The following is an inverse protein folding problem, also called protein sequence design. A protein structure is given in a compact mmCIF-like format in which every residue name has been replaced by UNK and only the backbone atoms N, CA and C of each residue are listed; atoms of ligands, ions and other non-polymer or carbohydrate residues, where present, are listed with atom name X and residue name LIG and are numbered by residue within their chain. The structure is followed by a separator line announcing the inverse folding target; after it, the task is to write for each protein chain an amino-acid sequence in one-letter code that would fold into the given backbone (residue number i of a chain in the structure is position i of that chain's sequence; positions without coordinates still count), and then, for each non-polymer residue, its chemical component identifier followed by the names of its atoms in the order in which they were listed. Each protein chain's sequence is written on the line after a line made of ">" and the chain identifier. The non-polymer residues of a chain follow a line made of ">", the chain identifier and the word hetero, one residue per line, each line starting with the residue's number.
data_IF_799306710609
#
_entry.id   IF_799306710609
#
_cell.length_a   1.000
_cell.length_b   1.000
_cell.length_c   1.000
_cell.angle_alpha   90.00
_cell.angle_beta   90.00
_cell.angle_gamma   90.00
#
_symmetry.space_group_name_H-M   'P 1'
#
loop_
_entity.id
_entity.type
_entity.pdbx_description
1 polymer ?
#
# COMPACT_ATOMS: atom_id res chain seq x y z
N UNK A 1 11.53 -38.18 -32.71
CA UNK A 1 13.15 -38.01 -32.69
C UNK A 1 13.10 -39.19 -31.23
N UNK A 2 13.13 -38.56 -30.00
CA UNK A 2 13.91 -39.48 -28.94
C UNK A 2 12.92 -40.63 -28.73
N UNK A 3 11.54 -40.54 -29.23
CA UNK A 3 10.39 -41.83 -28.89
C UNK A 3 10.24 -42.62 -30.12
N UNK A 4 10.65 -42.34 -31.46
CA UNK A 4 10.87 -42.95 -32.26
C UNK A 4 12.30 -44.21 -32.32
N UNK A 5 13.10 -43.11 -31.76
CA UNK A 5 14.45 -43.97 -31.01
C UNK A 5 14.47 -44.99 -30.45
N UNK A 6 13.53 -44.39 -29.48
CA UNK A 6 13.23 -45.52 -27.93
C UNK A 6 12.64 -46.62 -28.98
N UNK A 7 11.75 -46.84 -29.78
CA UNK A 7 10.63 -47.20 -30.22
C UNK A 7 11.89 -48.59 -31.03
N UNK A 8 12.59 -47.71 -32.02
CA UNK A 8 13.79 -48.59 -32.88
C UNK A 8 14.62 -49.34 -32.06
N UNK A 9 15.47 -48.83 -30.50
CA UNK A 9 16.36 -49.87 -29.98
C UNK A 9 14.92 -50.96 -29.41
N UNK A 10 14.03 -50.54 -28.89
CA UNK A 10 12.93 -51.68 -28.30
C UNK A 10 12.99 -52.97 -29.29
N UNK A 11 12.27 -52.42 -30.68
CA UNK A 11 12.06 -53.09 -31.42
C UNK A 11 13.33 -53.91 -31.99
N UNK A 12 14.69 -53.39 -32.11
CA UNK A 12 15.86 -53.92 -32.34
C UNK A 12 16.01 -55.02 -31.27
N UNK A 13 15.46 -55.01 -29.97
CA UNK A 13 15.93 -55.89 -28.87
C UNK A 13 14.73 -57.30 -29.06
N UNK A 14 13.75 -56.88 -29.38
CA UNK A 14 12.62 -57.88 -29.31
C UNK A 14 13.19 -58.96 -30.98
N UNK A 15 13.65 -58.43 -31.67
CA UNK A 15 14.72 -59.24 -33.10
C UNK A 15 15.84 -59.47 -32.68
N UNK A 16 16.44 -59.33 -31.51
CA UNK A 16 17.48 -59.85 -30.83
C UNK A 16 16.88 -60.95 -30.35
N UNK A 17 16.14 -61.25 -29.91
CA UNK A 17 15.40 -62.70 -29.25
C UNK A 17 15.15 -62.40 -27.78
N UNK A 18 14.76 -60.91 -27.15
CA UNK A 18 13.68 -60.68 -26.38
C UNK A 18 15.08 -59.60 -24.76
N UNK A 19 14.61 -60.61 -24.06
CA UNK A 19 14.98 -60.26 -22.66
C UNK A 19 16.05 -61.38 -22.32
N UNK A 20 16.10 -62.41 -22.96
CA UNK A 20 17.10 -63.65 -23.09
C UNK A 20 17.56 -64.04 -24.49
N UNK A 21 17.75 -63.39 -25.18
CA UNK A 21 18.31 -63.60 -26.41
C UNK A 21 18.24 -65.31 -26.95
N UNK A 22 16.84 -65.74 -26.93
CA UNK A 22 16.08 -66.91 -27.41
C UNK A 22 16.89 -67.78 -25.92
N UNK A 23 17.24 -67.89 -25.13
CA UNK A 23 17.32 -68.91 -23.94
C UNK A 23 16.26 -69.22 -23.67
N UNK A 24 16.33 -70.04 -22.81
CA UNK A 24 15.76 -70.28 -21.81
C UNK A 24 16.03 -69.76 -20.21
N UNK A 25 14.47 -69.16 -19.77
CA UNK A 25 14.92 -68.68 -18.51
C UNK A 25 15.82 -69.36 -17.65
N UNK A 26 15.75 -70.44 -17.67
CA UNK A 26 16.48 -71.23 -16.60
C UNK A 26 18.28 -71.03 -16.74
N UNK A 27 18.26 -71.64 -17.93
CA UNK A 27 19.60 -71.08 -18.70
C UNK A 27 20.35 -69.95 -18.58
N UNK A 28 19.50 -68.98 -19.04
CA UNK A 28 20.20 -67.62 -18.80
C UNK A 28 20.29 -66.76 -17.64
N UNK A 29 19.63 -67.50 -16.38
CA UNK A 29 19.30 -66.98 -14.64
C UNK A 29 20.74 -68.22 -14.66
N UNK A 30 21.02 -68.86 -15.07
CA UNK A 30 22.77 -69.82 -14.50
C UNK A 30 23.65 -68.49 -15.70
N UNK A 31 23.60 -68.84 -16.30
CA UNK A 31 24.59 -67.83 -17.16
C UNK A 31 24.69 -66.65 -16.60
N UNK A 32 23.72 -65.81 -15.95
CA UNK A 32 23.61 -64.39 -15.23
C UNK A 32 24.67 -64.42 -14.10
N UNK A 33 24.18 -65.82 -13.13
CA UNK A 33 25.19 -66.02 -12.18
C UNK A 33 26.17 -66.03 -11.70
N UNK A 34 26.53 -67.17 -12.89
CA UNK A 34 28.02 -67.22 -13.31
C UNK A 34 29.02 -66.17 -13.63
N UNK A 35 28.24 -66.01 -14.71
CA UNK A 35 29.29 -64.51 -15.24
C UNK A 35 29.16 -63.13 -14.22
N UNK A 36 28.33 -62.85 -13.34
CA UNK A 36 28.41 -62.10 -12.05
C UNK A 36 29.35 -62.42 -11.33
N UNK A 37 29.73 -63.78 -11.32
CA UNK A 37 30.94 -64.89 -10.24
C UNK A 37 32.18 -63.82 -10.71
N UNK A 38 32.19 -64.17 -12.20
CA UNK A 38 33.61 -63.74 -12.80
C UNK A 38 33.54 -62.30 -13.48
N UNK A 39 32.90 -61.46 -12.79
CA UNK A 39 32.96 -60.30 -12.98
C UNK A 39 32.71 -59.79 -13.93
N UNK A 40 31.30 -60.23 -14.70
CA UNK A 40 30.84 -59.92 -16.07
C UNK A 40 32.30 -60.18 -17.25
N UNK A 41 33.43 -60.87 -16.94
CA UNK A 41 34.62 -60.94 -17.82
C UNK A 41 34.56 -62.19 -18.41
N UNK A 42 34.47 -62.48 -19.55
CA UNK A 42 34.09 -64.15 -20.71
C UNK A 42 35.73 -64.34 -20.41
N UNK A 43 36.38 -65.05 -19.11
CA UNK A 43 37.44 -65.73 -19.28
C UNK A 43 36.81 -67.71 -19.36
N UNK A 44 38.51 -67.90 -19.47
CA UNK A 44 38.47 -69.15 -20.09
C UNK A 44 37.65 -70.17 -18.62
N UNK A 45 38.36 -69.47 -17.24
CA UNK A 45 37.19 -70.29 -16.40
C UNK A 45 35.83 -69.92 -16.08
N UNK A 46 35.10 -68.92 -16.77
CA UNK A 46 33.99 -68.99 -17.14
C UNK A 46 33.39 -69.81 -17.65
N UNK A 47 34.08 -70.01 -19.29
CA UNK A 47 33.48 -71.29 -20.00
C UNK A 47 33.23 -72.28 -19.19
N UNK A 48 34.64 -73.05 -19.05
CA UNK A 48 34.64 -74.01 -18.27
C UNK A 48 33.57 -74.03 -17.35
N UNK A 49 32.94 -73.35 -16.37
CA UNK A 49 32.04 -73.41 -15.03
C UNK A 49 30.57 -73.44 -15.71
N UNK A 50 30.48 -72.67 -16.81
CA UNK A 50 29.36 -72.79 -17.65
C UNK A 50 29.26 -73.90 -18.21
N UNK A 51 29.92 -74.83 -19.40
CA UNK A 51 29.81 -75.99 -19.50
C UNK A 51 29.51 -77.04 -18.33
N UNK A 52 30.29 -76.98 -17.31
CA UNK A 52 30.27 -78.04 -16.01
C UNK A 52 28.64 -78.14 -15.48
N UNK A 53 27.78 -76.73 -16.04
CA UNK A 53 26.54 -75.97 -15.15
C UNK A 53 25.36 -76.70 -16.31
N UNK A 54 26.02 -76.34 -18.05
CA UNK A 54 24.67 -76.40 -19.18
C UNK A 54 25.17 -77.18 -20.27
N UNK A 55 25.52 -78.85 -19.53
CA UNK A 55 26.00 -79.85 -20.55
C UNK A 55 25.27 -79.97 -21.51
N UNK A 56 24.26 -79.93 -21.55
CA UNK A 56 23.21 -79.39 -22.93
C UNK A 56 23.53 -78.56 -24.27
N UNK A 57 24.08 -77.66 -23.23
CA UNK A 57 24.79 -76.32 -24.30
C UNK A 57 25.89 -76.20 -25.56
N UNK A 58 26.21 -76.58 -26.78
CA UNK A 58 27.52 -76.34 -26.96
C UNK A 58 28.33 -75.07 -26.46
N UNK A 59 29.78 -75.31 -26.70
CA UNK A 59 31.02 -74.14 -26.15
C UNK A 59 30.32 -72.76 -27.35
N UNK A 60 30.05 -73.25 -28.74
CA UNK A 60 29.90 -72.24 -29.83
C UNK A 60 28.61 -71.35 -29.24
N UNK A 61 27.55 -72.09 -28.80
CA UNK A 61 26.55 -71.20 -28.25
C UNK A 61 26.75 -70.55 -26.85
N UNK A 62 27.43 -70.61 -26.30
CA UNK A 62 27.87 -70.09 -25.13
C UNK A 62 28.47 -68.89 -25.34
N UNK A 63 29.22 -68.71 -26.58
CA UNK A 63 30.28 -67.35 -26.95
C UNK A 63 29.21 -66.74 -27.99
N UNK A 64 28.08 -67.29 -28.61
CA UNK A 64 27.18 -66.68 -29.26
C UNK A 64 26.25 -65.69 -28.24
N UNK A 65 26.66 -66.41 -27.04
CA UNK A 65 25.17 -65.85 -26.12
C UNK A 65 25.89 -64.80 -25.29
N UNK A 66 27.14 -64.93 -25.04
CA UNK A 66 27.98 -64.23 -24.58
C UNK A 66 28.12 -62.91 -25.00
N UNK A 67 28.51 -62.96 -26.88
CA UNK A 67 28.23 -61.77 -27.73
C UNK A 67 27.18 -61.03 -27.42
N UNK A 68 26.22 -61.92 -27.60
CA UNK A 68 24.89 -61.01 -27.44
C UNK A 68 24.55 -60.06 -26.16
N UNK A 69 24.42 -60.92 -25.56
CA UNK A 69 24.93 -60.59 -23.80
C UNK A 69 25.35 -59.10 -23.79
N UNK A 70 26.99 -59.24 -24.45
CA UNK A 70 27.35 -57.78 -24.43
C UNK A 70 26.46 -56.37 -25.64
N UNK A 71 26.27 -57.05 -26.54
CA UNK A 71 25.51 -56.04 -27.38
C UNK A 71 23.64 -55.99 -26.40
N UNK A 72 23.12 -56.55 -25.97
CA UNK A 72 21.96 -55.87 -25.43
C UNK A 72 22.57 -54.97 -24.20
N UNK A 73 23.65 -55.54 -23.26
CA UNK A 73 24.10 -54.25 -22.54
C UNK A 73 24.31 -52.98 -22.98
N UNK A 74 25.20 -52.83 -24.26
CA UNK A 74 25.19 -51.68 -25.25
C UNK A 74 23.86 -50.88 -25.66
N UNK A 75 22.89 -51.82 -25.89
CA UNK A 75 21.50 -51.38 -26.19
C UNK A 75 20.96 -50.73 -24.96
N UNK A 76 21.16 -51.15 -24.03
CA UNK A 76 20.50 -50.95 -22.45
C UNK A 76 21.29 -49.50 -22.17
N UNK A 77 22.55 -49.79 -22.00
CA UNK A 77 23.18 -48.31 -21.81
C UNK A 77 22.45 -47.33 -22.79
N UNK A 78 22.13 -47.11 -24.10
CA UNK A 78 21.58 -46.34 -24.50
C UNK A 78 20.66 -45.88 -24.72
N UNK A 79 20.04 -47.04 -24.56
CA UNK A 79 17.99 -46.63 -23.91
C UNK A 79 18.76 -45.40 -22.51
N UNK A 80 18.91 -46.27 -21.44
CA UNK A 80 19.03 -44.96 -20.59
C UNK A 80 19.72 -43.88 -20.48
N UNK A 81 20.43 -43.76 -21.16
CA UNK A 81 21.12 -42.71 -22.12
C UNK A 81 20.11 -41.89 -22.85
N UNK A 82 19.40 -42.24 -23.63
CA UNK A 82 18.15 -41.66 -24.09
C UNK A 82 17.32 -40.91 -23.44
N UNK A 83 16.48 -42.01 -22.53
CA UNK A 83 15.71 -42.06 -20.86
C UNK A 83 15.61 -40.42 -20.41
N UNK A 84 17.64 -40.52 -19.99
CA UNK A 84 18.39 -39.23 -19.17
C UNK A 84 18.68 -38.28 -20.26
N UNK A 85 18.53 -37.72 -21.26
CA UNK A 85 18.50 -36.83 -22.19
C UNK A 85 17.27 -36.24 -22.21
N UNK A 86 15.88 -37.40 -22.72
CA UNK A 86 14.86 -36.83 -22.57
C UNK A 86 14.32 -36.58 -21.10
N UNK A 87 14.51 -36.84 -20.15
CA UNK A 87 13.84 -36.10 -18.79
C UNK A 87 14.76 -34.83 -18.75
N UNK A 88 16.23 -34.82 -19.15
CA UNK A 88 16.42 -33.67 -19.30
C UNK A 88 16.13 -32.14 -19.91
N UNK A 89 15.90 -32.37 -21.14
CA UNK A 89 15.18 -31.70 -22.22
C UNK A 89 13.78 -31.02 -21.34
N UNK A 90 13.11 -31.85 -20.68
CA UNK A 90 11.99 -32.19 -20.37
C UNK A 90 11.87 -30.37 -18.85
N UNK A 91 13.02 -31.37 -18.36
CA UNK A 91 13.44 -30.12 -17.01
C UNK A 91 13.63 -29.15 -17.95
N UNK A 92 14.14 -28.90 -19.01
CA UNK A 92 14.63 -27.54 -19.48
C UNK A 92 13.54 -26.58 -20.05
N UNK A 93 12.54 -27.11 -20.81
CA UNK A 93 11.67 -27.09 -21.65
C UNK A 93 10.57 -26.04 -20.07
N UNK A 94 10.41 -27.36 -18.91
CA UNK A 94 9.44 -26.73 -17.45
C UNK A 94 10.21 -25.48 -17.04
N UNK A 95 11.62 -25.05 -17.03
CA UNK A 95 12.32 -24.37 -16.79
C UNK A 95 12.04 -23.08 -17.55
N UNK A 96 12.21 -23.18 -18.68
CA UNK A 96 12.10 -22.22 -19.55
C UNK A 96 10.37 -21.68 -19.66
N UNK A 97 9.74 -22.45 -19.38
CA UNK A 97 8.29 -22.08 -19.15
C UNK A 97 8.21 -21.07 -17.73
N UNK A 98 8.75 -21.54 -16.99
CA UNK A 98 8.75 -20.71 -15.69
C UNK A 98 9.14 -19.64 -15.62
N UNK A 99 10.40 -19.46 -15.94
CA UNK A 99 11.28 -18.19 -16.24
C UNK A 99 10.32 -17.27 -17.16
N UNK A 100 9.54 -18.01 -18.40
CA UNK A 100 8.71 -17.56 -19.17
C UNK A 100 7.69 -16.38 -18.08
N UNK A 101 6.69 -16.92 -17.58
CA UNK A 101 6.00 -16.83 -16.66
C UNK A 101 6.09 -15.49 -15.52
N UNK A 102 7.32 -15.97 -15.01
CA UNK A 102 8.00 -14.85 -13.75
C UNK A 102 8.28 -13.99 -14.74
N UNK A 103 9.00 -13.64 -15.66
CA UNK A 103 9.10 -12.34 -16.86
C UNK A 103 7.88 -11.55 -16.92
N UNK A 104 6.72 -12.23 -17.72
CA UNK A 104 5.24 -12.05 -17.58
C UNK A 104 5.32 -11.24 -16.17
N UNK A 105 5.39 -12.00 -15.10
CA UNK A 105 4.62 -11.41 -13.41
C UNK A 105 5.29 -10.49 -13.60
N UNK A 106 6.60 -10.34 -13.32
CA UNK A 106 7.63 -9.13 -13.31
C UNK A 106 7.17 -7.71 -14.19
N UNK A 107 6.59 -7.63 -15.55
CA UNK A 107 6.63 -6.91 -16.52
C UNK A 107 5.40 -6.32 -16.33
N UNK A 108 3.95 -7.31 -15.93
CA UNK A 108 2.68 -6.75 -15.23
C UNK A 108 2.83 -6.20 -13.82
N UNK A 109 3.37 -6.52 -13.12
CA UNK A 109 4.21 -5.62 -11.66
C UNK A 109 4.57 -4.38 -11.99
N UNK A 110 6.01 -4.38 -13.03
CA UNK A 110 6.31 -3.14 -13.25
C UNK A 110 5.11 -2.26 -13.79
N UNK A 111 4.63 -3.02 -15.10
CA UNK A 111 3.23 -1.47 -15.76
C UNK A 111 2.44 -1.25 -14.39
N UNK A 112 2.04 -2.10 -13.54
CA UNK A 112 1.43 -1.65 -12.44
C UNK A 112 1.89 -0.91 -11.49
N UNK A 113 2.80 -0.61 -11.00
CA UNK A 113 3.83 0.46 -10.23
C UNK A 113 4.13 1.69 -11.02
N UNK A 114 4.03 1.37 -12.60
CA UNK A 114 4.31 2.66 -13.33
C UNK A 114 3.14 3.71 -13.41
N UNK A 115 1.52 2.59 -13.47
CA UNK A 115 0.05 3.30 -14.02
C UNK A 115 -0.20 4.04 -12.23
N UNK A 116 0.33 3.48 -10.73
CA UNK A 116 -0.12 4.01 -9.75
C UNK A 116 1.03 5.07 -9.47
N UNK A 117 2.05 5.11 -9.91
CA UNK A 117 2.61 6.74 -9.87
C UNK A 117 2.13 7.54 -10.36
N UNK A 118 1.79 7.07 -11.90
CA UNK A 118 1.04 8.30 -12.81
C UNK A 118 0.11 8.53 -11.82
N UNK A 119 -1.06 7.86 -11.62
CA UNK A 119 -1.86 8.08 -10.95
C UNK A 119 -1.74 8.97 -9.59
N UNK A 120 -0.91 8.98 -9.01
CA UNK A 120 -0.51 9.77 -7.54
C UNK A 120 0.08 10.92 -7.87
N UNK A 121 0.65 10.81 -9.21
CA UNK A 121 1.05 12.31 -9.77
C UNK A 121 0.12 13.23 -10.39
N UNK A 122 -1.12 13.00 -11.02
CA UNK A 122 -1.90 13.25 -10.93
C UNK A 122 -2.87 13.84 -10.05
N UNK A 123 -3.17 13.08 -8.94
CA UNK A 123 -4.10 13.56 -7.86
C UNK A 123 -3.13 14.75 -7.09
N UNK A 124 -1.56 14.85 -6.87
CA UNK A 124 -1.28 15.61 -6.09
C UNK A 124 -0.82 16.86 -6.81
N UNK A 125 -0.98 16.71 -8.59
CA UNK A 125 -1.37 18.13 -9.04
C UNK A 125 -2.38 18.64 -9.30
N UNK A 126 -3.04 17.56 -9.04
CA UNK A 126 -5.08 18.12 -9.07
C UNK A 126 -5.17 18.98 -7.11
N UNK A 127 -4.54 18.36 -6.55
CA UNK A 127 -4.61 18.81 -5.41
C UNK A 127 -4.12 19.90 -4.88
N UNK A 128 -2.76 20.70 -5.66
CA UNK A 128 -2.34 21.67 -5.68
C UNK A 128 -2.88 22.36 -6.46
N UNK A 129 -3.53 22.62 -7.72
CA UNK A 129 -4.79 23.26 -8.90
C UNK A 129 -5.40 23.93 -7.57
N UNK A 130 -6.00 22.38 -6.94
CA UNK A 130 -7.24 22.99 -5.58
C UNK A 130 -6.77 24.01 -4.67
N UNK A 131 -5.48 23.90 -3.94
CA UNK A 131 -5.04 24.82 -2.74
C UNK A 131 -4.89 26.24 -3.94
N UNK A 132 -4.45 25.93 -4.62
CA UNK A 132 -3.78 27.43 -5.45
C UNK A 132 -5.45 28.34 -5.96
N UNK A 133 -6.39 27.69 -6.17
CA UNK A 133 -7.93 27.99 -6.42
C UNK A 133 -8.26 28.73 -5.19
N UNK A 134 -8.20 27.99 -3.87
CA UNK A 134 -8.67 28.66 -2.93
C UNK A 134 -7.84 29.65 -2.02
N UNK A 135 -6.80 29.56 -2.26
CA UNK A 135 -5.82 30.77 -2.21
C UNK A 135 -6.31 31.44 -2.72
N UNK A 136 -6.58 31.91 -4.05
CA UNK A 136 -6.89 32.71 -4.70
C UNK A 136 -8.52 33.67 -4.56
N UNK A 137 -9.49 32.61 -4.24
CA UNK A 137 -10.81 32.54 -3.93
C UNK A 137 -10.64 33.45 -2.09
N UNK A 138 -9.22 33.03 -1.33
CA UNK A 138 -9.50 33.86 -0.36
C UNK A 138 -8.89 35.02 -0.30
N UNK A 139 -7.44 35.58 -1.51
CA UNK A 139 -7.09 36.68 -1.61
C UNK A 139 -8.36 37.54 -2.11
N UNK A 140 -9.07 37.33 -3.08
CA UNK A 140 -10.04 38.22 -3.40
C UNK A 140 -11.17 38.50 -2.40
N UNK A 141 -11.65 37.39 -1.28
CA UNK A 141 -12.24 37.74 -0.77
C UNK A 141 -12.06 39.31 0.29
N UNK A 142 -10.38 38.97 1.09
CA UNK A 142 -10.04 39.37 1.62
C UNK A 142 -9.70 41.24 0.92
N UNK A 143 -9.36 41.01 -0.19
CA UNK A 143 -9.32 42.32 -0.89
C UNK A 143 -10.78 42.88 -0.73
N UNK A 144 -12.08 42.31 -1.27
CA UNK A 144 -13.42 42.79 -1.32
C UNK A 144 -13.57 43.62 0.06
N UNK A 145 -13.20 42.62 0.96
CA UNK A 145 -13.28 43.12 2.73
C UNK A 145 -12.39 44.58 2.95
N UNK A 146 -11.07 44.48 2.66
CA UNK A 146 -10.53 45.81 2.38
C UNK A 146 -10.88 46.99 2.01
N UNK A 147 -11.86 47.19 0.75
CA UNK A 147 -12.20 47.66 0.06
C UNK A 147 -13.64 48.06 0.94
N UNK A 148 -14.02 47.56 1.42
CA UNK A 148 -15.70 47.55 1.97
C UNK A 148 -14.88 48.74 3.30
N UNK A 149 -14.02 48.34 3.84
CA UNK A 149 -13.46 49.12 4.98
C UNK A 149 -13.13 50.34 4.58
N UNK A 150 -12.04 50.55 3.64
CA UNK A 150 -11.69 51.50 3.27
C UNK A 150 -13.19 52.39 2.73
N UNK A 151 -13.92 52.12 2.04
CA UNK A 151 -15.09 53.01 1.59
C UNK A 151 -16.00 53.57 2.99
N UNK A 152 -16.28 52.51 3.53
CA UNK A 152 -16.35 52.87 4.79
C UNK A 152 -15.54 54.10 5.84
N UNK A 153 -14.60 53.80 5.44
CA UNK A 153 -13.91 54.45 6.81
C UNK A 153 -13.64 56.33 6.06
N UNK A 154 -13.96 56.25 4.86
CA UNK A 154 -13.73 57.24 3.74
C UNK A 154 -15.29 57.71 3.89
N UNK A 155 -16.10 56.70 3.94
CA UNK A 155 -17.76 57.95 4.03
C UNK A 155 -17.84 58.52 5.37
N UNK A 156 -16.85 57.97 6.53
CA UNK A 156 -17.02 57.96 7.72
C UNK A 156 -16.40 59.81 7.73
N UNK A 157 -15.08 60.04 7.19
CA UNK A 157 -14.58 60.94 6.83
C UNK A 157 -15.43 62.20 6.39
N UNK A 158 -15.92 61.90 5.18
CA UNK A 158 -16.84 62.92 3.98
C UNK A 158 -18.35 63.16 5.36
N UNK A 159 -18.93 62.61 6.11
CA UNK A 159 -19.52 62.79 7.27
C UNK A 159 -19.25 63.63 8.03
N UNK A 160 -17.88 63.10 8.94
CA UNK A 160 -17.19 64.10 9.79
C UNK A 160 -17.06 65.74 9.48
N UNK A 161 -16.50 65.69 7.91
CA UNK A 161 -16.14 66.93 7.44
C UNK A 161 -17.52 67.93 7.08
N UNK A 162 -18.45 67.21 6.62
CA UNK A 162 -19.79 67.61 6.71
C UNK A 162 -20.51 67.91 7.89
N UNK A 163 -20.41 67.57 8.69
CA UNK A 163 -20.64 68.04 10.21
C UNK A 163 -20.24 69.11 10.78
N UNK A 164 -18.32 68.82 10.52
CA UNK A 164 -17.83 70.48 11.25
C UNK A 164 -17.96 71.59 10.45
N UNK A 165 -18.38 71.37 8.32
CA UNK A 165 -18.89 73.01 7.99
C UNK A 165 -20.23 73.24 8.35
N UNK A 166 -21.21 72.05 8.52
CA UNK A 166 -22.16 72.31 9.48
C UNK A 166 -22.15 73.42 10.56
N UNK A 167 -21.31 72.94 11.72
CA UNK A 167 -20.97 73.69 12.84
C UNK A 167 -20.55 74.60 12.64
N UNK A 168 -19.39 75.41 11.95
CA UNK A 168 -18.91 76.15 11.47
C UNK A 168 -19.65 77.41 10.87
N UNK A 169 -20.14 76.69 9.98
CA UNK A 169 -21.57 77.77 8.92
C UNK A 169 -22.39 77.97 10.27
N UNK A 170 -23.09 77.30 11.23
CA UNK A 170 -24.10 77.76 12.36
C UNK A 170 -23.12 78.13 13.71
N UNK A 171 -22.19 78.26 13.41
CA UNK A 171 -21.54 79.37 14.56
C UNK A 171 -21.15 80.89 13.92
N UNK A 172 -21.32 80.63 12.28
CA UNK A 172 -20.67 81.80 11.50
C UNK A 172 -22.27 82.76 11.90
N UNK A 173 -23.46 81.67 11.77
CA UNK A 173 -24.87 82.62 11.82
C UNK A 173 -25.31 83.09 12.98
N UNK A 174 -24.42 82.01 14.26
CA UNK A 174 -24.59 82.73 15.46
C UNK A 174 -24.01 84.29 15.72
N UNK A 175 -22.19 84.30 15.55
CA UNK A 175 -21.90 85.41 15.82
C UNK A 175 -21.95 86.54 14.96
N UNK A 176 -22.76 86.28 13.57
CA UNK A 176 -23.62 87.57 12.93
C UNK A 176 -24.44 87.73 13.69
N UNK A 177 -25.42 87.07 14.43
CA UNK A 177 -26.55 87.26 15.22
C UNK A 177 -26.48 88.01 16.30
N UNK A 178 -25.19 87.47 17.05
CA UNK A 178 -24.55 88.48 18.21
C UNK A 178 -24.01 89.60 17.85
N UNK A 179 -23.21 89.74 16.69
CA UNK A 179 -23.30 91.01 16.00
C UNK A 179 -24.42 92.32 16.12
N UNK A 180 -25.51 91.59 15.53
CA UNK A 180 -26.51 92.40 15.25
C UNK A 180 -27.62 92.48 16.38
N UNK A 181 -27.12 91.92 18.02
CA UNK A 181 -27.94 92.16 18.94
C UNK A 181 -27.46 93.00 20.01
N UNK A 182 -25.95 93.32 19.68
CA UNK A 182 -25.22 94.26 20.79
C UNK A 182 -25.45 95.79 20.03
N UNK A 183 -25.98 96.78 20.64
CA UNK A 183 -25.80 97.59 21.94
C UNK A 183 -26.44 98.06 22.86
N UNK A 184 -26.36 96.65 23.89
CA UNK A 184 -26.89 97.15 25.04
C UNK A 184 -27.33 95.75 26.21
N UNK A 185 -26.18 95.91 26.36
CA UNK A 185 -25.57 94.53 28.05
C UNK A 185 -24.39 94.50 28.26
N UNK A 186 -23.88 95.62 28.84
CA UNK A 186 -22.34 95.50 29.79
C UNK A 186 -23.06 95.41 31.30
N UNK A 187 -22.95 94.39 31.96
CA UNK A 187 -22.81 94.22 33.41
C UNK A 187 -21.96 92.61 33.24
N UNK A 188 -20.51 93.10 34.08
CA UNK A 188 -19.63 91.69 34.49
C UNK A 188 -20.51 91.34 35.93
N UNK A 189 -20.91 90.00 35.47
CA UNK A 189 -20.86 89.22 36.79
C UNK A 189 -19.53 88.39 37.21
N UNK A 190 -18.64 88.55 38.27
CA UNK A 190 -17.28 87.64 38.91
C UNK A 190 -18.34 87.07 39.42
N UNK A 191 -17.41 85.73 40.12
CA UNK A 191 -17.85 84.49 41.08
C UNK A 191 -18.08 83.20 40.87
N UNK A 192 -16.99 82.37 40.24
CA UNK A 192 -17.25 81.42 41.10
C UNK A 192 -16.09 80.40 40.41
N UNK A 193 -14.91 80.51 40.66
CA UNK A 193 -13.83 79.12 40.99
C UNK A 193 -13.96 78.26 41.91
N UNK A 194 -14.03 77.04 41.20
CA UNK A 194 -13.44 76.21 42.13
C UNK A 194 -14.24 75.08 42.45
N UNK A 195 -14.77 74.00 41.93
CA UNK A 195 -14.49 72.54 42.18
C UNK A 195 -15.40 71.24 41.34
N UNK A 196 -14.09 70.82 41.24
CA UNK A 196 -14.19 68.78 40.70
C UNK A 196 -13.31 68.56 40.34
N UNK A 197 -12.26 68.00 40.81
CA UNK A 197 -12.93 66.98 41.66
C UNK A 197 -12.68 65.83 40.81
N UNK A 198 -11.34 65.05 40.73
CA UNK A 198 -10.98 63.58 40.99
C UNK A 198 -11.94 62.88 40.10
N UNK A 199 -11.60 62.02 38.76
CA UNK A 199 -12.81 60.94 38.28
C UNK A 199 -12.55 59.85 39.00
N UNK A 200 -12.47 59.70 40.19
CA UNK A 200 -11.96 58.27 40.93
C UNK A 200 -12.73 57.59 40.38
N UNK A 201 -12.35 56.00 40.30
CA UNK A 201 -13.34 55.06 40.22
C UNK A 201 -14.70 55.12 40.62
N UNK A 202 -15.56 55.45 39.53
CA UNK A 202 -17.58 54.50 40.41
C UNK A 202 -16.76 53.26 40.88
N UNK A 203 -16.71 53.34 41.87
CA UNK A 203 -17.47 52.06 42.57
C UNK A 203 -18.75 52.10 42.21
N UNK A 204 -19.17 50.66 41.27
CA UNK A 204 -20.41 50.70 41.61
C UNK A 204 -21.33 50.33 42.07
N UNK A 205 -22.70 50.95 42.42
CA UNK A 205 -23.62 50.58 43.56
C UNK A 205 -23.81 49.36 43.61
N UNK A 206 -24.14 48.71 44.98
CA UNK A 206 -24.20 47.39 45.75
C UNK A 206 -25.60 46.74 44.48
N UNK A 207 -26.21 47.43 44.53
CA UNK A 207 -27.14 47.08 43.64
C UNK A 207 -26.95 47.07 41.78
N UNK A 208 -25.97 47.95 41.24
CA UNK A 208 -25.85 47.28 39.83
C UNK A 208 -24.90 46.31 39.77
N UNK A 209 -24.21 46.14 40.81
CA UNK A 209 -23.58 44.52 40.87
C UNK A 209 -24.05 43.65 40.96
N UNK A 210 -25.64 43.63 41.91
CA UNK A 210 -26.42 42.20 41.84
C UNK A 210 -26.76 42.34 40.80
N UNK A 211 -27.38 43.57 40.05
CA UNK A 211 -28.30 43.65 38.72
C UNK A 211 -26.81 43.09 37.72
N UNK A 212 -25.81 42.85 37.68
CA UNK A 212 -25.18 42.44 36.50
C UNK A 212 -24.87 41.01 36.96
N UNK A 213 -24.20 40.47 37.94
CA UNK A 213 -24.64 39.45 38.61
C UNK A 213 -25.80 38.22 38.31
N UNK A 214 -26.79 38.59 38.56
CA UNK A 214 -28.20 38.45 38.21
C UNK A 214 -28.66 38.13 36.50
N UNK A 215 -27.93 39.04 35.93
CA UNK A 215 -28.46 38.88 34.64
C UNK A 215 -27.18 37.77 34.07
N UNK A 216 -26.12 37.81 35.01
CA UNK A 216 -25.12 36.92 34.04
C UNK A 216 -25.31 35.50 34.29
N UNK A 217 -26.20 35.24 35.60
CA UNK A 217 -26.75 33.88 36.35
C UNK A 217 -28.14 33.53 34.99
N UNK A 218 -28.66 34.56 35.07
CA UNK A 218 -29.91 34.51 33.76
C UNK A 218 -29.40 33.83 32.01
N UNK A 219 -28.29 34.46 31.99
CA UNK A 219 -27.57 33.98 30.61
C UNK A 219 -27.07 32.71 30.40
N UNK A 220 -26.68 32.27 31.69
CA UNK A 220 -26.05 30.79 32.09
C UNK A 220 -26.79 30.05 32.28
N UNK A 221 -28.08 29.97 32.93
CA UNK A 221 -29.72 29.12 33.15
C UNK A 221 -30.21 29.42 31.55
N UNK A 222 -30.13 30.22 30.83
CA UNK A 222 -30.34 30.32 29.00
C UNK A 222 -29.75 29.24 28.51
N UNK A 223 -28.40 29.17 28.65
CA UNK A 223 -27.29 28.28 27.63
C UNK A 223 -27.09 26.58 28.28
N UNK A 224 -27.24 26.84 29.39
CA UNK A 224 -27.60 25.45 30.10
C UNK A 224 -29.30 24.67 29.60
N UNK A 225 -30.12 25.90 29.21
CA UNK A 225 -31.25 25.02 28.59
C UNK A 225 -31.22 25.33 27.24
N UNK A 226 -30.23 25.67 26.67
CA UNK A 226 -30.73 25.89 25.55
C UNK A 226 -29.61 24.68 25.00
N UNK A 227 -28.39 23.97 25.55
CA UNK A 227 -27.95 22.67 25.28
C UNK A 227 -29.23 21.63 24.94
N UNK A 228 -29.38 21.18 24.16
CA UNK A 228 -30.11 20.64 23.20
C UNK A 228 -29.56 19.02 24.15
N UNK A 229 -31.08 18.80 24.57
CA UNK A 229 -30.74 17.24 25.63
C UNK A 229 -29.54 16.23 24.96
N UNK A 230 -28.77 15.87 26.02
CA UNK A 230 -27.70 14.82 24.97
C UNK A 230 -28.55 13.51 25.08
N UNK A 231 -28.01 13.32 23.46
CA UNK A 231 -28.98 12.06 23.04
C UNK A 231 -29.07 10.87 24.32
N UNK A 232 -30.25 10.63 24.23
CA UNK A 232 -29.95 9.16 25.22
C UNK A 232 -28.86 8.14 25.03
N UNK A 233 -28.18 8.14 25.81
CA UNK A 233 -27.02 6.91 25.92
C UNK A 233 -27.07 5.43 25.07
N UNK A 234 -28.25 5.06 24.60
CA UNK A 234 -27.90 3.82 24.04
C UNK A 234 -28.08 4.41 21.99
N UNK A 235 -28.63 5.36 21.53
CA UNK A 235 -28.86 5.95 20.47
C UNK A 235 -27.33 6.30 19.92
N UNK A 236 -26.57 5.51 19.88
CA UNK A 236 -25.61 5.29 18.90
C UNK A 236 -26.20 4.73 17.48
N UNK A 237 -26.36 5.49 16.13
CA UNK A 237 -26.85 4.76 14.97
C UNK A 237 -25.43 3.77 14.71
N UNK A 238 -26.21 2.72 14.23
CA UNK A 238 -25.74 1.24 13.87
C UNK A 238 -24.72 1.52 13.36
N UNK A 239 -23.43 1.44 13.12
CA UNK A 239 -22.27 1.60 12.58
C UNK A 239 -22.73 1.30 11.02
N UNK A 240 -22.29 2.54 9.99
CA UNK A 240 -22.98 2.45 8.61
C UNK A 240 -22.52 0.79 8.24
N UNK A 241 -23.29 -0.02 7.90
CA UNK A 241 -23.14 -1.33 7.41
C UNK A 241 -22.27 -0.93 6.49
N UNK A 242 -21.03 -1.76 6.97
CA UNK A 242 -20.34 -2.12 6.00
C UNK A 242 -20.00 -2.47 5.16
N UNK A 243 -20.01 -2.09 4.11
CA UNK A 243 -20.25 -2.17 2.01
C UNK A 243 -19.82 -3.83 2.10
N UNK A 244 -20.17 -4.21 1.79
CA UNK A 244 -19.46 -5.60 1.20
C UNK A 244 -18.52 -5.58 0.67
N UNK A 245 -18.13 -5.29 0.35
CA UNK A 245 -16.75 -4.36 -0.30
C UNK A 245 -15.40 -4.29 0.37
N UNK A 246 -15.38 -4.34 1.52
CA UNK A 246 -13.99 -4.49 2.17
C UNK A 246 -14.14 -6.17 3.37
N UNK A 247 -15.08 -6.69 2.88
CA UNK A 247 -14.99 -8.06 3.27
C UNK A 247 -13.66 -9.22 3.44
N UNK A 248 -13.40 -8.71 2.21
CA UNK A 248 -11.99 -9.12 1.70
C UNK A 248 -10.25 -8.42 2.35
N UNK A 249 -10.75 -7.32 2.64
CA UNK A 249 -9.90 -6.79 3.36
C UNK A 249 -8.91 -7.02 4.70
N UNK A 250 -8.18 -7.86 4.71
CA UNK A 250 -7.68 -8.50 5.85
C UNK A 250 -6.67 -7.38 6.99
N UNK A 251 -7.51 -6.85 8.03
CA UNK A 251 -6.95 -6.03 8.68
C UNK A 251 -5.07 -6.18 8.85
N UNK A 252 -4.50 -5.24 8.18
CA UNK A 252 -2.95 -5.11 8.62
C UNK A 252 -2.69 -4.53 10.11
N UNK A 253 -3.74 -4.33 10.24
CA UNK A 253 -3.25 -3.25 11.86
C UNK A 253 -2.67 -4.60 13.04
N UNK A 254 -2.97 -6.02 12.51
CA UNK A 254 -2.93 -7.34 13.46
C UNK A 254 -1.24 -8.14 12.99
N UNK A 255 -1.09 -7.38 11.98
CA UNK A 255 0.38 -7.85 11.56
C UNK A 255 1.60 -7.98 11.87
N UNK A 256 1.82 -6.39 12.56
CA UNK A 256 3.20 -5.69 13.10
C UNK A 256 3.28 -6.45 14.36
N UNK A 257 2.40 -6.88 15.49
CA UNK A 257 2.52 -7.18 16.80
C UNK A 257 3.08 -8.35 17.14
N UNK A 258 3.13 -9.30 16.27
CA UNK A 258 4.01 -11.28 16.27
C UNK A 258 5.40 -10.92 15.42
N UNK A 259 5.66 -10.04 15.08
CA UNK A 259 7.14 -10.30 14.09
C UNK A 259 7.90 -9.38 15.32
N UNK A 260 7.93 -8.57 16.13
CA UNK A 260 8.93 -7.86 16.96
C UNK A 260 9.22 -8.53 17.92
N UNK A 261 8.95 -10.17 18.20
CA UNK A 261 8.88 -11.01 19.74
C UNK A 261 10.06 -11.82 18.96
N UNK A 262 10.02 -12.13 18.10
CA UNK A 262 11.40 -13.19 17.60
C UNK A 262 12.56 -13.00 17.51
N UNK A 263 12.65 -11.44 17.38
CA UNK A 263 14.23 -11.07 16.90
C UNK A 263 15.87 -11.13 18.14
N UNK A 264 15.77 -11.26 19.63
CA UNK A 264 16.30 -11.40 20.30
C UNK A 264 16.95 -12.65 20.78
N UNK A 265 16.69 -14.09 20.00
CA UNK A 265 17.25 -15.41 20.40
C UNK A 265 18.11 -16.13 19.08
N UNK A 266 19.08 -15.14 19.09
CA UNK A 266 20.38 -15.71 18.11
C UNK A 266 21.40 -14.89 18.11
N UNK A 267 22.48 -15.17 19.28
CA UNK A 267 23.56 -14.87 19.41
C UNK A 267 23.85 -15.55 20.84
N UNK A 268 24.49 -16.82 20.50
CA UNK A 268 25.32 -17.33 21.37
C UNK A 268 25.73 -18.74 21.04
N UNK A 269 26.74 -19.11 20.38
CA UNK A 269 27.34 -20.29 20.24
C UNK A 269 28.66 -19.76 19.19
N UNK A 270 29.74 -19.41 20.24
CA UNK A 270 31.12 -19.32 19.74
C UNK A 270 32.08 -20.30 21.26
#
# INVERSE_FOLDING_TARGET
>A
EIRDSLKELEAAVEQAGGATGGWSMLHHSIFQRIFAMFKMQASEAFYARLAERLTDVPQERLAEHVRWWGEDQSRQVAKRQLLARWRQRRADLDRQASEAEEGKRAQSSAQRRRAEERRQSQRAEEKKRLADWRRQRNEEEERGLAAQRSALQERARQEREQLKTKQEQSREALEAYRSRGEPEAVVPRERSVERSGDAGRRQLSQEDRQRIAQRNVEILQRRLQAQPPAPPSGWLPPPPAKSKEWADVESRLHCGTLCSMMKTTCKSSE
#
